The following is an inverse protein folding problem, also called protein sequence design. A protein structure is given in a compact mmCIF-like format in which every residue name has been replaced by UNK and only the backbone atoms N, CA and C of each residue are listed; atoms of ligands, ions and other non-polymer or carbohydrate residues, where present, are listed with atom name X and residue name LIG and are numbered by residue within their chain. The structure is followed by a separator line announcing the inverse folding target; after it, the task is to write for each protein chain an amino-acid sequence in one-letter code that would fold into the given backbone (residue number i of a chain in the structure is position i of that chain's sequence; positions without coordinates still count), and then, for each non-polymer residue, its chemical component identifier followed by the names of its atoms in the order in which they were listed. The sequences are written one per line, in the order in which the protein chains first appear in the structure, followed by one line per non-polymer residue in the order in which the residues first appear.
data_IF_678637206526
#
_entry.id   IF_678637206526
#
_cell.length_a   1.000
_cell.length_b   1.000
_cell.length_c   1.000
_cell.angle_alpha   90.00
_cell.angle_beta   90.00
_cell.angle_gamma   90.00
#
_symmetry.space_group_name_H-M   'P 1'
#
loop_
_entity.id
_entity.type
_entity.pdbx_description
1 polymer ?
#
# COMPACT_ATOMS: atom_id res chain seq x y z
N UNK A 1 0.12 -0.70 2.88
CA UNK A 1 -0.79 0.45 2.92
C UNK A 1 -2.00 -0.33 2.12
N UNK A 2 -3.24 -0.26 2.67
CA UNK A 2 -4.40 -0.72 2.10
C UNK A 2 -5.29 0.56 2.20
N UNK A 3 -6.17 0.72 1.32
CA UNK A 3 -7.58 1.19 1.10
C UNK A 3 -8.47 0.74 0.78
N UNK A 4 -9.70 1.00 1.90
CA UNK A 4 -11.57 0.72 1.74
C UNK A 4 -11.54 1.76 1.67
N UNK A 5 -13.23 1.36 1.43
CA UNK A 5 -13.77 2.12 1.05
C UNK A 5 -15.26 1.67 2.16
N UNK A 6 -15.93 2.36 2.97
CA UNK A 6 -17.31 2.08 3.36
C UNK A 6 -18.41 2.04 2.53
N UNK A 7 -19.18 1.09 2.67
CA UNK A 7 -20.52 0.80 1.99
C UNK A 7 -21.37 1.98 2.52
N UNK A 8 -22.66 2.48 1.75
CA UNK A 8 -23.49 2.66 2.33
C UNK A 8 -24.69 2.22 2.90
N UNK A 9 -25.32 3.18 4.15
CA UNK A 9 -26.15 2.74 4.66
C UNK A 9 -26.37 1.56 5.70
N UNK A 10 -26.29 1.52 7.15
CA UNK A 10 -26.99 0.59 8.11
C UNK A 10 -26.78 -1.19 7.83
N UNK A 11 -25.94 -1.56 8.81
CA UNK A 11 -25.92 -2.85 9.02
C UNK A 11 -24.74 -3.48 8.48
N UNK A 12 -22.98 -3.91 9.74
CA UNK A 12 -22.26 -4.33 9.52
C UNK A 12 -22.07 -4.64 8.00
N UNK A 13 -21.50 -3.92 6.83
CA UNK A 13 -21.23 -4.56 5.40
C UNK A 13 -19.51 -4.04 5.67
N UNK A 14 -19.21 -5.48 4.88
CA UNK A 14 -17.51 -5.08 4.96
C UNK A 14 -17.04 -4.17 4.34
N UNK A 15 -15.99 -3.69 4.95
CA UNK A 15 -15.45 -2.04 4.12
C UNK A 15 -14.32 -3.19 3.29
N UNK A 16 -15.09 -3.28 2.00
CA UNK A 16 -14.26 -3.63 0.71
C UNK A 16 -12.49 -2.97 0.44
N UNK A 17 -11.90 -3.85 0.24
CA UNK A 17 -10.13 -3.73 0.43
C UNK A 17 -10.41 -3.33 -1.23
N UNK A 18 -10.05 -2.23 -1.60
CA UNK A 18 -9.99 -1.89 -2.69
C UNK A 18 -8.63 -1.96 -3.65
N UNK A 19 -7.50 -1.92 -2.52
CA UNK A 19 -6.19 -1.09 -3.07
C UNK A 19 -5.42 -1.96 -2.01
N UNK A 20 -4.32 -3.03 -1.98
CA UNK A 20 -3.51 -2.95 -1.41
C UNK A 20 -1.95 -3.29 -2.14
N UNK A 21 -1.48 -2.56 -1.48
CA UNK A 21 0.59 -2.13 -2.18
C UNK A 21 1.37 -2.45 -0.46
N UNK A 22 2.28 -3.44 -0.89
CA UNK A 22 2.63 -3.65 0.20
C UNK A 22 4.59 -3.41 -0.37
N UNK A 23 5.33 -2.78 0.26
CA UNK A 23 6.62 -3.14 0.10
C UNK A 23 7.81 -2.85 1.11
N UNK A 24 8.75 -3.71 0.62
CA UNK A 24 9.56 -4.24 1.73
C UNK A 24 11.09 -3.08 1.65
N UNK A 25 11.37 -3.17 2.76
CA UNK A 25 12.66 -2.42 3.04
C UNK A 25 13.39 -3.53 3.55
N UNK A 26 14.41 -3.88 2.51
CA UNK A 26 15.76 -5.06 3.30
C UNK A 26 16.46 -5.29 2.07
N UNK A 27 18.05 -4.71 2.68
CA UNK A 27 18.88 -5.12 1.86
C UNK A 27 19.20 -6.14 0.74
N UNK A 28 19.02 -6.13 -0.44
CA UNK A 28 19.15 -7.46 -1.31
C UNK A 28 20.34 -8.33 -1.59
N UNK A 29 20.84 -9.15 -0.56
CA UNK A 29 22.26 -9.70 -1.11
C UNK A 29 22.12 -10.67 -2.35
N UNK A 30 22.99 -11.32 -3.02
CA UNK A 30 22.90 -12.30 -4.20
C UNK A 30 23.40 -13.94 -3.40
N UNK A 31 22.65 -14.70 -4.12
CA UNK A 31 22.83 -15.92 -3.35
C UNK A 31 24.27 -16.20 -4.18
N UNK A 32 25.23 -16.62 -3.16
CA UNK A 32 26.34 -16.96 -3.69
C UNK A 32 27.52 -16.39 -4.67
N UNK A 33 27.24 -14.70 -5.04
CA UNK A 33 27.12 -13.82 -5.79
C UNK A 33 26.36 -14.15 -6.92
N UNK A 34 26.15 -15.24 -7.39
CA UNK A 34 25.56 -15.54 -9.03
C UNK A 34 24.08 -16.11 -8.69
N UNK A 35 23.17 -14.86 -8.94
CA UNK A 35 21.70 -15.67 -9.28
C UNK A 35 20.80 -14.29 -8.59
N UNK A 36 19.47 -14.05 -8.93
CA UNK A 36 18.50 -13.14 -8.53
C UNK A 36 18.13 -13.54 -7.14
N UNK A 37 18.03 -14.82 -6.66
CA UNK A 37 17.60 -14.99 -5.72
C UNK A 37 18.38 -14.37 -4.33
N UNK A 38 17.93 -14.28 -3.28
CA UNK A 38 18.47 -13.93 -1.81
C UNK A 38 19.17 -15.37 -1.70
N UNK A 39 20.29 -15.27 -0.75
CA UNK A 39 21.02 -16.40 0.05
C UNK A 39 20.03 -16.30 1.61
N UNK A 40 19.58 -17.54 1.34
CA UNK A 40 18.78 -17.99 3.31
C UNK A 40 19.85 -17.98 4.10
N UNK A 41 20.98 -18.60 3.99
CA UNK A 41 21.98 -18.38 5.21
C UNK A 41 23.28 -16.85 4.62
N UNK A 42 23.63 -17.05 6.17
CA UNK A 42 24.85 -15.49 6.18
C UNK A 42 25.68 -16.09 5.47
N UNK A 43 26.20 -17.59 4.85
CA UNK A 43 27.66 -17.79 4.06
C UNK A 43 26.93 -18.00 2.69
N UNK A 44 25.59 -17.90 2.61
CA UNK A 44 25.11 -17.62 0.91
C UNK A 44 24.94 -16.29 0.69
N UNK A 45 25.03 -15.66 1.26
CA UNK A 45 25.08 -13.95 1.04
C UNK A 45 26.21 -13.41 0.84
N UNK A 46 26.27 -13.22 -0.41
CA UNK A 46 27.45 -12.30 -1.17
C UNK A 46 27.33 -11.33 -2.24
N UNK A 47 27.58 -9.97 -2.02
CA UNK A 47 27.40 -8.62 -2.97
C UNK A 47 26.43 -8.28 -2.26
N UNK A 48 25.96 -6.80 -2.28
CA UNK A 48 24.96 -6.91 -2.15
C UNK A 48 24.11 -5.66 -3.42
N UNK A 49 23.30 -6.90 -3.98
CA UNK A 49 22.53 -6.59 -5.21
C UNK A 49 21.82 -5.03 -5.09
N UNK A 50 20.94 -4.75 -4.39
CA UNK A 50 19.99 -4.03 -4.37
C UNK A 50 20.04 -3.47 -2.65
N UNK A 51 19.98 -2.24 -2.70
CA UNK A 51 20.21 -1.42 -1.75
C UNK A 51 18.53 -0.98 -1.89
N UNK A 52 17.61 -1.45 -0.52
CA UNK A 52 16.22 -1.09 -0.66
C UNK A 52 15.83 -0.48 0.75
N UNK A 53 16.81 -0.68 2.03
CA UNK A 53 16.56 -0.43 3.40
C UNK A 53 16.14 0.97 3.67
N UNK A 54 15.99 1.12 4.73
CA UNK A 54 15.89 2.66 5.58
C UNK A 54 16.95 2.46 5.97
N UNK A 55 17.74 3.74 5.11
CA UNK A 55 18.82 4.60 5.88
C UNK A 55 18.63 5.35 7.41
N UNK A 56 20.21 4.77 8.61
CA UNK A 56 20.25 5.68 9.90
C UNK A 56 19.64 6.75 9.44
N UNK A 57 18.83 7.76 10.06
CA UNK A 57 18.38 9.01 10.32
C UNK A 57 18.16 9.78 8.92
N UNK A 58 18.02 9.60 8.00
CA UNK A 58 17.83 9.70 6.45
C UNK A 58 16.36 9.84 6.09
N UNK A 59 15.83 10.28 6.20
CA UNK A 59 13.84 10.33 6.26
C UNK A 59 14.09 9.83 4.54
N UNK A 60 12.99 8.69 4.21
CA UNK A 60 12.67 7.86 2.93
C UNK A 60 10.97 8.65 2.45
N UNK A 61 11.37 9.60 1.08
CA UNK A 61 10.11 9.51 0.71
C UNK A 61 9.29 8.53 -0.28
N UNK A 62 7.94 7.58 -0.11
CA UNK A 62 7.77 7.52 -0.96
C UNK A 62 6.08 7.64 -1.66
N UNK A 63 5.65 8.00 -2.40
CA UNK A 63 4.40 8.34 -2.89
C UNK A 63 3.64 7.02 -3.68
N UNK A 64 2.50 7.05 -2.90
CA UNK A 64 1.68 5.76 -3.70
C UNK A 64 0.22 6.61 -4.11
N UNK A 65 0.36 5.46 -5.30
CA UNK A 65 -1.28 6.26 -6.11
C UNK A 65 -2.26 5.35 -5.95
N UNK A 66 -3.08 5.72 -5.11
CA UNK A 66 -4.54 4.67 -5.11
C UNK A 66 -5.90 5.28 -6.26
N UNK A 67 -5.98 4.69 -7.13
CA UNK A 67 -7.30 4.83 -7.91
C UNK A 67 -8.46 5.30 -7.01
N UNK A 68 -9.09 6.11 -7.28
CA UNK A 68 -10.40 6.09 -6.58
C UNK A 68 -11.55 5.21 -7.24
N UNK A 69 -12.37 4.49 -6.48
CA UNK A 69 -13.46 3.55 -7.29
C UNK A 69 -14.12 4.41 -8.13
N UNK A 70 -14.35 4.11 -9.41
CA UNK A 70 -15.42 4.99 -10.29
C UNK A 70 -15.83 3.71 -11.23
N UNK A 71 -17.45 4.22 -11.63
CA UNK A 71 -17.59 3.13 -13.10
C UNK A 71 -17.85 3.90 -14.18
N UNK A 72 -17.67 3.63 -15.02
CA UNK A 72 -17.95 4.07 -16.26
C UNK A 72 -19.49 3.84 -16.77
N UNK A 73 -20.02 5.21 -16.66
CA UNK A 73 -21.49 5.03 -17.28
C UNK A 73 -21.74 5.68 -18.13
N UNK A 74 -22.77 5.17 -19.43
CA UNK A 74 -23.03 6.14 -20.13
C UNK A 74 -24.58 7.01 -20.31
N UNK A 75 -24.33 8.13 -20.16
CA UNK A 75 -25.71 8.82 -20.05
C UNK A 75 -25.21 9.50 -21.42
N UNK A 76 -26.55 9.45 -22.11
CA UNK A 76 -26.55 10.72 -23.77
C UNK A 76 -25.57 10.36 -24.33
N UNK A 77 -25.19 9.23 -24.79
CA UNK A 77 -23.72 9.00 -25.61
C UNK A 77 -22.41 9.53 -25.24
N UNK A 78 -22.93 10.14 -24.29
CA UNK A 78 -21.54 10.79 -23.61
C UNK A 78 -20.68 9.71 -22.57
N UNK A 79 -19.61 9.47 -22.41
CA UNK A 79 -18.78 8.70 -21.09
C UNK A 79 -18.68 9.60 -19.89
N UNK A 80 -19.67 9.10 -19.01
CA UNK A 80 -19.94 9.90 -17.84
C UNK A 80 -18.87 8.70 -16.49
N UNK A 81 -18.36 9.22 -15.80
CA UNK A 81 -17.53 8.88 -14.78
C UNK A 81 -18.11 8.95 -13.49
N UNK A 82 -18.95 7.73 -13.12
CA UNK A 82 -19.67 8.13 -11.23
C UNK A 82 -18.86 7.28 -10.86
N UNK A 83 -18.56 8.02 -9.58
CA UNK A 83 -18.09 7.46 -8.11
C UNK A 83 -18.45 6.30 -7.35
N UNK A 84 -18.08 5.71 -7.38
CA UNK A 84 -18.75 4.24 -6.71
C UNK A 84 -18.73 4.40 -5.09
N UNK A 85 -18.10 5.88 -4.52
CA UNK A 85 -18.18 5.51 -3.01
C UNK A 85 -17.63 6.70 -2.95
N UNK A 86 -18.47 7.51 -1.74
CA UNK A 86 -17.88 9.11 -1.51
C UNK A 86 -16.69 9.46 -0.64
N UNK A 87 -16.75 8.02 0.10
CA UNK A 87 -15.19 8.14 1.50
C UNK A 87 -14.69 6.71 1.18
N UNK A 88 -13.17 6.80 1.30
CA UNK A 88 -11.87 6.07 1.44
C UNK A 88 -11.45 6.08 2.79
N UNK A 89 -11.25 4.95 3.33
CA UNK A 89 -10.25 5.41 4.66
C UNK A 89 -8.70 4.29 4.26
N UNK A 90 -7.64 5.05 4.10
CA UNK A 90 -5.88 4.88 4.03
C UNK A 90 -5.70 4.06 5.18
N UNK A 91 -5.21 2.81 5.32
CA UNK A 91 -4.25 2.28 6.53
C UNK A 91 -2.97 2.58 5.91
N UNK A 92 -2.49 2.71 6.92
CA UNK A 92 -0.71 3.29 6.33
C UNK A 92 -0.01 2.33 7.66
N UNK A 93 0.36 1.14 7.12
CA UNK A 93 0.92 0.31 8.68
C UNK A 93 2.40 -0.07 8.06
N UNK A 94 3.42 -0.01 8.80
CA UNK A 94 4.56 -0.30 9.28
C UNK A 94 5.16 -1.81 9.95
N UNK A 95 5.54 -2.92 9.56
CA UNK A 95 5.94 -3.72 10.03
C UNK A 95 7.05 -4.32 10.29
N UNK A 96 7.03 -4.46 11.25
CA UNK A 96 8.96 -5.13 11.65
C UNK A 96 8.77 -6.67 11.45
N UNK A 97 9.41 -6.90 10.19
CA UNK A 97 9.01 -8.68 10.16
C UNK A 97 10.94 -9.35 10.19
N UNK A 98 10.78 -9.68 11.22
CA UNK A 98 12.87 -10.18 11.54
C UNK A 98 12.94 -11.29 11.33
N UNK A 99 12.16 -12.49 10.24
CA UNK A 99 12.15 -13.43 9.72
C UNK A 99 11.56 -13.82 7.88
N UNK A 100 10.66 -12.63 7.53
CA UNK A 100 10.41 -12.02 6.15
C UNK A 100 8.88 -12.54 6.12
N UNK A 101 8.89 -13.43 7.29
CA UNK A 101 7.45 -14.26 7.49
C UNK A 101 6.32 -13.69 8.19
N UNK A 102 5.11 -13.83 8.27
CA UNK A 102 4.08 -13.49 9.36
C UNK A 102 3.84 -14.83 10.21
N UNK A 103 5.12 -14.84 10.97
CA UNK A 103 4.96 -15.96 11.80
C UNK A 103 4.40 -15.42 13.14
N UNK A 104 4.12 -14.85 13.70
CA UNK A 104 3.69 -14.32 14.94
C UNK A 104 4.58 -13.23 15.59
N UNK A 105 6.09 -13.40 15.18
CA UNK A 105 7.34 -12.60 15.97
C UNK A 105 6.94 -11.33 15.25
N UNK A 106 6.08 -10.48 14.29
CA UNK A 106 6.06 -8.99 13.63
C UNK A 106 5.47 -8.33 14.72
N UNK A 107 6.21 -7.55 14.64
CA UNK A 107 5.47 -6.14 15.50
C UNK A 107 5.53 -5.08 14.42
N UNK A 108 4.16 -4.40 15.05
CA UNK A 108 3.88 -3.07 14.31
C UNK A 108 4.18 -1.98 14.77
N UNK A 109 5.68 -1.65 13.66
CA UNK A 109 6.19 0.07 14.44
C UNK A 109 5.12 1.24 14.37
N UNK A 110 4.72 1.40 13.07
CA UNK A 110 3.42 2.16 12.86
C UNK A 110 2.50 2.01 12.31
N UNK A 111 1.08 2.85 12.32
CA UNK A 111 0.07 2.77 12.07
C UNK A 111 -0.72 3.73 11.94
N UNK A 112 -1.12 4.54 11.02
CA UNK A 112 -1.90 5.43 11.18
C UNK A 112 -2.89 5.34 9.84
N UNK A 113 -3.89 5.70 10.42
CA UNK A 113 -5.34 5.75 8.92
C UNK A 113 -5.85 7.40 8.94
N UNK A 114 -6.24 6.82 7.68
CA UNK A 114 -6.18 8.65 7.03
C UNK A 114 -7.41 8.47 6.47
N UNK A 115 -8.87 9.31 6.54
CA UNK A 115 -9.47 9.10 6.02
C UNK A 115 -9.90 10.08 4.85
N UNK A 116 -9.98 9.86 3.84
CA UNK A 116 -10.30 10.90 2.22
C UNK A 116 -11.97 10.89 1.46
N UNK A 117 -12.60 12.10 2.19
CA UNK A 117 -13.69 12.39 1.54
C UNK A 117 -13.92 12.99 0.22
N UNK A 118 -14.15 12.78 -0.89
CA UNK A 118 -14.34 13.47 -1.89
C UNK A 118 -15.39 14.93 -1.82
N UNK A 119 -16.49 14.74 -1.17
CA UNK A 119 -17.48 15.81 -0.99
C UNK A 119 -17.12 17.15 -0.21
N UNK A 120 -15.99 17.01 0.53
CA UNK A 120 -15.28 18.37 1.02
C UNK A 120 -14.05 18.88 0.20
N UNK A 121 -13.60 18.06 -0.49
CA UNK A 121 -12.41 18.69 -1.40
C UNK A 121 -12.65 19.24 -2.69
N UNK A 122 -13.14 18.37 -3.49
CA UNK A 122 -13.64 18.63 -5.08
C UNK A 122 -14.60 19.45 -5.45
N UNK A 123 -14.47 20.34 -5.27
CA UNK A 123 -14.97 21.95 -5.73
C UNK A 123 -14.82 21.78 -7.47
N UNK A 124 -16.30 21.52 -8.11
CA UNK A 124 -16.02 21.99 -9.72
C UNK A 124 -15.68 23.09 -9.62
N UNK A 125 -14.44 23.20 -10.60
CA UNK A 125 -14.12 24.71 -10.70
C UNK A 125 -15.09 24.72 -12.53
N UNK A 126 -15.64 25.39 -11.93
CA UNK A 126 -16.41 25.56 -13.02
C UNK A 126 -15.46 26.86 -14.54
#
# INVERSE_FOLDING_TARGET
MTAKTPGKEADKKEAKEIYKKQVIFMPHPGRFGRGKEMGRGPYEKCGLLRETSLPPLRPVKKTFEIPFPYKDTTKNGKKWRELLADEMEIDVKIWYVPYGEFDGNEVLFFHDTKKVDLKTEWVWRN
#
